data_IF_037624483517
#
_entry.id   IF_037624483517
#
_cell.length_a   1.000
_cell.length_b   1.000
_cell.length_c   1.000
_cell.angle_alpha   90.00
_cell.angle_beta   90.00
_cell.angle_gamma   90.00
#
_symmetry.space_group_name_H-M   'P 1'
#
loop_
_entity.id
_entity.type
_entity.pdbx_description
1 polymer ?
#
# COMPACT_ATOMS: atom_id res chain seq x y z
N UNK A 1 -12.05 -29.07 -40.28
CA UNK A 1 -12.83 -29.42 -38.78
C UNK A 1 -11.77 -29.34 -37.82
N UNK A 2 -12.24 -28.63 -36.35
CA UNK A 2 -12.18 -27.14 -36.64
C UNK A 2 -11.18 -26.44 -35.09
N UNK A 3 -11.93 -24.90 -35.26
CA UNK A 3 -11.58 -23.65 -34.50
C UNK A 3 -10.68 -23.79 -33.06
N UNK A 4 -10.65 -22.35 -33.17
CA UNK A 4 -10.96 -22.14 -31.72
C UNK A 4 -9.41 -21.05 -31.10
N UNK A 5 -9.50 -19.84 -31.32
CA UNK A 5 -9.23 -18.36 -30.25
C UNK A 5 -7.98 -18.24 -31.11
N UNK A 6 -7.76 -17.09 -31.89
CA UNK A 6 -8.28 -15.84 -31.64
C UNK A 6 -8.76 -15.00 -30.71
N UNK A 7 -8.07 -15.38 -29.65
CA UNK A 7 -8.30 -14.40 -28.78
C UNK A 7 -7.39 -14.15 -27.52
N UNK A 8 -6.30 -13.14 -28.57
CA UNK A 8 -4.75 -12.31 -27.76
C UNK A 8 -4.60 -11.18 -28.51
N UNK A 9 -5.46 -10.58 -29.47
CA UNK A 9 -5.27 -9.94 -29.95
C UNK A 9 -6.13 -8.56 -29.62
N UNK A 10 -4.80 -7.21 -29.90
CA UNK A 10 -4.74 -5.95 -29.21
C UNK A 10 -4.13 -5.49 -27.28
N UNK A 11 -3.02 -5.42 -27.54
CA UNK A 11 -2.32 -4.53 -26.50
C UNK A 11 -1.36 -3.55 -26.69
N UNK A 12 -1.10 -3.75 -27.82
CA UNK A 12 -0.01 -3.30 -28.63
C UNK A 12 -0.04 -2.13 -29.77
N UNK A 13 0.16 -0.88 -29.59
CA UNK A 13 0.08 0.50 -30.54
C UNK A 13 -1.05 0.61 -31.25
N UNK A 14 -1.27 2.23 -30.22
CA UNK A 14 -1.67 3.11 -30.97
C UNK A 14 -2.04 4.54 -30.13
N UNK A 15 -0.76 4.98 -29.50
CA UNK A 15 -0.29 6.24 -29.27
C UNK A 15 0.54 6.66 -29.92
N UNK A 16 -0.06 7.01 -31.18
CA UNK A 16 0.76 8.17 -32.23
C UNK A 16 -0.68 8.93 -32.78
N UNK A 17 -1.30 9.70 -32.52
CA UNK A 17 -1.09 11.04 -33.84
C UNK A 17 -2.30 10.39 -34.81
N UNK A 18 -3.38 10.51 -34.83
CA UNK A 18 -4.36 11.01 -35.60
C UNK A 18 -5.39 11.35 -35.61
N UNK A 19 -5.11 12.88 -34.36
CA UNK A 19 -6.25 13.65 -34.74
C UNK A 19 -6.52 14.51 -36.14
N UNK A 20 -7.38 13.94 -37.03
CA UNK A 20 -8.21 15.20 -37.31
C UNK A 20 -9.21 15.08 -38.65
N UNK A 21 -8.29 13.98 -39.14
CA UNK A 21 -9.20 14.42 -40.83
C UNK A 21 -9.90 13.35 -41.37
N UNK A 22 -10.00 12.24 -40.57
CA UNK A 22 -10.64 10.80 -41.30
C UNK A 22 -12.33 10.95 -40.72
N UNK A 23 -12.54 11.52 -39.57
CA UNK A 23 -13.58 10.84 -38.48
C UNK A 23 -14.95 12.06 -38.85
N UNK A 24 -14.77 13.46 -39.93
CA UNK A 24 -15.70 14.26 -39.82
C UNK A 24 -16.95 13.86 -40.64
N UNK A 25 -16.90 12.24 -41.58
CA UNK A 25 -18.08 12.18 -42.75
C UNK A 25 -18.84 10.88 -41.89
N UNK A 26 -18.33 10.49 -40.77
CA UNK A 26 -19.09 9.50 -40.61
C UNK A 26 -19.97 9.53 -38.72
N UNK A 27 -19.61 11.01 -38.56
CA UNK A 27 -19.96 11.11 -37.22
C UNK A 27 -21.27 10.78 -36.66
N UNK A 28 -22.43 11.75 -37.51
CA UNK A 28 -23.91 11.60 -36.55
C UNK A 28 -24.40 10.60 -36.10
N UNK A 29 -24.28 8.90 -36.16
CA UNK A 29 -24.72 8.27 -35.59
C UNK A 29 -23.86 6.95 -35.00
N UNK A 30 -22.33 7.35 -34.86
CA UNK A 30 -21.92 6.38 -34.25
C UNK A 30 -21.60 7.09 -33.03
N UNK A 31 -21.77 8.39 -33.05
CA UNK A 31 -21.11 9.25 -31.63
C UNK A 31 -21.63 9.01 -30.61
N UNK A 32 -23.11 8.33 -29.92
CA UNK A 32 -24.12 8.09 -29.17
C UNK A 32 -22.87 6.93 -28.57
N UNK A 33 -22.96 5.90 -29.12
CA UNK A 33 -22.19 4.43 -29.01
C UNK A 33 -20.61 4.50 -29.14
N UNK A 34 -19.94 5.82 -29.37
CA UNK A 34 -18.16 5.62 -29.50
C UNK A 34 -18.40 6.59 -28.20
N UNK A 35 -18.97 7.67 -27.34
CA UNK A 35 -18.92 8.98 -26.25
C UNK A 35 -19.25 7.32 -25.07
N UNK A 36 -20.71 6.76 -25.21
CA UNK A 36 -20.56 5.75 -24.22
C UNK A 36 -19.36 4.70 -23.94
N UNK A 37 -18.80 4.67 -24.89
CA UNK A 37 -17.37 3.36 -24.86
C UNK A 37 -16.00 4.53 -24.54
N UNK A 38 -15.88 5.66 -24.78
CA UNK A 38 -15.39 6.69 -24.21
C UNK A 38 -15.28 6.73 -22.43
N UNK A 39 -16.45 7.55 -22.61
CA UNK A 39 -17.25 7.13 -20.84
C UNK A 39 -16.67 6.42 -20.20
N UNK A 40 -17.37 5.30 -20.64
CA UNK A 40 -16.69 4.23 -19.49
C UNK A 40 -15.26 3.64 -19.46
N UNK A 41 -14.23 3.87 -20.67
CA UNK A 41 -13.44 3.39 -20.60
C UNK A 41 -12.72 4.85 -19.45
N UNK A 42 -13.17 6.39 -20.08
CA UNK A 42 -12.52 7.16 -19.34
C UNK A 42 -12.66 6.41 -17.48
N UNK A 43 -13.94 6.20 -16.95
CA UNK A 43 -14.61 5.76 -16.07
C UNK A 43 -13.65 4.47 -15.23
N UNK A 44 -13.01 3.64 -16.08
CA UNK A 44 -12.24 2.27 -15.67
C UNK A 44 -10.70 3.05 -15.18
N UNK A 45 -10.76 3.74 -16.68
CA UNK A 45 -9.36 4.09 -16.15
C UNK A 45 -8.98 5.29 -14.85
N UNK A 46 -10.08 6.21 -14.95
CA UNK A 46 -10.22 6.65 -13.31
C UNK A 46 -9.95 6.06 -12.04
N UNK A 47 -10.67 4.70 -12.32
CA UNK A 47 -10.56 4.02 -11.12
C UNK A 47 -9.75 2.88 -10.68
N UNK A 48 -9.21 2.42 -11.95
CA UNK A 48 -7.72 2.31 -11.96
C UNK A 48 -6.91 2.80 -11.48
N UNK A 49 -6.44 3.99 -11.90
CA UNK A 49 -5.53 4.78 -11.62
C UNK A 49 -5.44 5.49 -10.50
N UNK A 50 -6.79 5.58 -9.98
CA UNK A 50 -7.02 5.97 -8.12
C UNK A 50 -6.75 4.76 -7.26
N UNK A 51 -6.67 2.96 -7.85
CA UNK A 51 -6.46 1.72 -6.76
C UNK A 51 -4.78 1.88 -7.03
N UNK A 52 -4.40 2.05 -8.60
CA UNK A 52 -3.03 2.17 -8.21
C UNK A 52 -2.26 3.73 -7.53
N UNK A 53 -2.80 4.44 -7.60
CA UNK A 53 -1.96 5.68 -6.63
C UNK A 53 -2.54 5.57 -5.08
N UNK A 54 -3.35 4.46 -4.63
CA UNK A 54 -3.68 3.85 -3.43
C UNK A 54 -2.43 3.35 -2.86
N UNK A 55 -2.52 2.33 -3.74
CA UNK A 55 -1.42 1.03 -3.57
C UNK A 55 -0.19 1.86 -3.14
N UNK A 56 0.32 2.81 -4.37
CA UNK A 56 1.94 3.12 -4.45
C UNK A 56 1.53 3.89 -3.27
N UNK A 57 1.09 4.79 -2.42
CA UNK A 57 1.25 5.88 -1.27
C UNK A 57 1.17 4.69 -0.25
N UNK A 58 0.70 3.51 -0.02
CA UNK A 58 0.25 2.59 1.26
C UNK A 58 1.97 2.06 1.07
N UNK A 59 2.10 1.15 -0.27
CA UNK A 59 3.52 0.66 -0.10
C UNK A 59 4.77 1.77 0.18
N UNK A 60 4.63 3.04 -0.17
CA UNK A 60 5.36 4.02 0.29
C UNK A 60 5.49 4.14 2.01
N UNK A 61 4.45 4.36 2.19
CA UNK A 61 4.43 4.51 3.52
C UNK A 61 4.88 3.17 4.49
N UNK A 62 4.73 2.09 3.97
CA UNK A 62 5.34 0.80 4.46
C UNK A 62 7.13 0.64 4.09
N UNK A 63 7.27 1.43 3.49
CA UNK A 63 8.95 1.08 2.72
C UNK A 63 9.54 2.33 3.81
N UNK A 64 8.75 3.51 4.11
CA UNK A 64 9.57 3.89 5.00
C UNK A 64 9.79 3.97 6.39
N UNK A 65 8.58 3.60 6.84
CA UNK A 65 8.75 2.42 8.48
C UNK A 65 9.48 1.65 8.33
N UNK A 66 9.65 0.58 7.27
CA UNK A 66 11.01 -0.70 6.74
C UNK A 66 12.34 0.09 7.29
N UNK A 67 12.58 1.66 6.41
CA UNK A 67 13.64 2.31 6.20
C UNK A 67 13.78 3.07 7.96
N UNK A 68 13.67 3.13 8.59
CA UNK A 68 13.63 4.28 9.83
C UNK A 68 15.33 3.35 10.25
N UNK A 69 16.35 4.28 10.39
CA UNK A 69 17.34 3.84 11.44
C UNK A 69 16.39 4.54 12.63
N UNK A 70 17.14 3.83 13.84
CA UNK A 70 16.97 4.58 15.23
C UNK A 70 17.57 6.57 15.22
N UNK A 71 16.73 6.99 16.06
CA UNK A 71 17.19 8.35 16.79
C UNK A 71 18.19 7.91 17.45
N UNK A 72 19.60 8.53 17.33
CA UNK A 72 20.94 8.30 17.86
C UNK A 72 21.77 7.58 16.83
N UNK A 73 21.53 7.06 15.64
CA UNK A 73 22.09 6.57 14.56
C UNK A 73 22.15 5.09 14.69
N UNK A 74 22.54 3.91 14.13
CA UNK A 74 22.66 3.13 13.64
C UNK A 74 23.21 2.24 15.32
N UNK A 75 21.95 1.30 15.80
CA UNK A 75 22.02 0.03 17.17
C UNK A 75 23.09 -0.39 16.58
N UNK A 76 23.76 -0.64 17.87
CA UNK A 76 25.35 -1.69 17.69
C UNK A 76 24.90 -3.05 17.79
N UNK A 77 23.37 -3.22 17.90
CA UNK A 77 22.96 -4.40 17.81
C UNK A 77 21.96 -4.39 17.10
N UNK A 78 22.30 -5.47 16.00
CA UNK A 78 21.27 -6.09 14.67
C UNK A 78 20.11 -6.44 15.12
N UNK A 79 20.08 -7.05 16.54
CA UNK A 79 18.75 -7.45 16.98
C UNK A 79 17.28 -7.19 17.69
N UNK A 80 17.80 -5.61 17.70
CA UNK A 80 17.02 -4.37 18.50
C UNK A 80 16.46 -3.56 17.50
N UNK A 81 17.23 -3.25 15.97
CA UNK A 81 17.16 -2.59 15.17
C UNK A 81 16.26 -3.39 13.96
N UNK A 82 16.31 -4.58 14.12
CA UNK A 82 15.24 -5.79 13.27
C UNK A 82 13.80 -5.56 14.43
N UNK A 83 13.83 -5.75 15.29
CA UNK A 83 12.83 -5.66 16.54
C UNK A 83 11.82 -4.54 16.26
N UNK A 84 12.56 -2.97 16.30
CA UNK A 84 12.02 -1.66 15.64
C UNK A 84 11.68 -1.74 14.51
N UNK A 85 11.98 -2.26 13.37
CA UNK A 85 11.56 -2.14 12.37
C UNK A 85 10.27 -2.98 12.04
N UNK A 86 10.42 -4.24 12.64
CA UNK A 86 8.78 -4.99 12.56
C UNK A 86 7.77 -4.14 13.23
N UNK A 87 8.06 -3.59 14.60
CA UNK A 87 6.94 -2.94 15.42
C UNK A 87 6.54 -1.64 14.22
N UNK A 88 7.23 -0.88 13.96
CA UNK A 88 7.02 0.47 12.96
C UNK A 88 6.26 0.06 12.06
N UNK A 89 6.90 -1.12 10.78
CA UNK A 89 5.74 -1.85 9.55
C UNK A 89 4.40 -2.07 10.14
N UNK A 90 4.64 -2.54 11.21
CA UNK A 90 3.33 -3.22 11.96
C UNK A 90 2.27 -2.61 12.39
N UNK A 91 2.50 -1.17 13.30
CA UNK A 91 1.86 0.13 13.51
C UNK A 91 1.64 0.68 12.17
N UNK A 92 2.28 0.77 11.32
CA UNK A 92 1.96 1.28 10.32
C UNK A 92 1.36 0.59 9.24
N UNK A 93 1.39 -0.49 8.74
CA UNK A 93 0.09 -1.33 8.58
C UNK A 93 -1.38 -1.28 9.36
N UNK A 94 -1.10 -1.36 10.40
CA UNK A 94 -2.50 -0.47 11.51
C UNK A 94 -2.77 0.43 10.96
N UNK A 95 -2.11 1.58 10.90
CA UNK A 95 -2.89 2.91 10.44
C UNK A 95 -3.27 3.08 9.34
N UNK A 96 -2.49 2.30 7.99
CA UNK A 96 -3.12 1.88 6.33
C UNK A 96 -4.62 1.36 6.77
N UNK A 97 -4.71 0.81 7.61
CA UNK A 97 -5.88 0.44 7.63
C UNK A 97 -6.28 -1.51 7.58
N UNK A 98 -4.93 -1.66 7.63
CA UNK A 98 -5.04 -3.58 8.06
C UNK A 98 -5.53 -4.18 6.47
N UNK A 99 -5.18 -3.35 5.90
CA UNK A 99 -5.74 -4.18 4.37
C UNK A 99 -5.17 -3.52 3.31
N UNK A 100 -4.60 -4.12 3.08
CA UNK A 100 -3.87 -3.15 1.50
C UNK A 100 -4.61 -3.49 0.07
N UNK A 101 -5.59 -4.00 0.31
CA UNK A 101 -6.96 -3.90 -0.51
C UNK A 101 -7.86 -2.56 -0.44
N UNK A 102 -7.97 -2.38 0.88
CA UNK A 102 -9.27 -1.52 0.69
C UNK A 102 -10.15 -0.82 0.27
N UNK A 103 -9.98 0.22 0.13
CA UNK A 103 -11.54 1.01 -0.52
C UNK A 103 -11.33 0.72 -2.11
N UNK A 104 -10.31 0.49 -2.23
CA UNK A 104 -10.16 0.29 -4.11
C UNK A 104 -9.63 -1.25 -4.47
N UNK A 105 -9.81 -1.81 -3.68
CA UNK A 105 -9.23 -3.29 -3.73
C UNK A 105 -9.87 -3.86 -5.01
N UNK A 106 -11.25 -3.76 -4.88
CA UNK A 106 -12.39 -3.92 -6.12
C UNK A 106 -11.61 -3.69 -7.41
N UNK A 107 -11.40 -2.73 -7.32
CA UNK A 107 -10.79 -1.63 -8.65
C UNK A 107 -9.26 -1.99 -8.79
N UNK A 108 -8.59 -2.36 -7.90
CA UNK A 108 -6.89 -3.15 -8.22
C UNK A 108 -6.97 -4.63 -8.72
N UNK A 109 -8.08 -5.36 -8.34
CA UNK A 109 -8.40 -6.54 -8.57
C UNK A 109 -8.88 -6.68 -9.83
N UNK A 110 -9.22 -5.99 -10.29
CA UNK A 110 -10.37 -5.58 -11.18
C UNK A 110 -9.79 -5.19 -12.92
N UNK A 111 -8.80 -4.40 -12.66
CA UNK A 111 -8.62 -4.01 -13.33
C UNK A 111 -6.57 -3.40 -13.59
N UNK A 112 -5.88 -4.13 -12.31
CA UNK A 112 -4.60 -3.91 -12.53
C UNK A 112 -4.08 -4.97 -13.01
N UNK A 113 -2.85 -5.04 -13.79
CA UNK A 113 -2.22 -6.30 -14.13
C UNK A 113 -1.61 -7.29 -12.81
N UNK A 114 -1.39 -8.60 -13.18
CA UNK A 114 -1.08 -9.50 -12.20
C UNK A 114 0.44 -9.43 -12.25
N UNK A 115 1.36 -8.43 -12.28
CA UNK A 115 2.50 -7.99 -11.90
C UNK A 115 2.09 -7.00 -10.78
N UNK A 116 1.65 -6.43 -10.69
CA UNK A 116 1.00 -5.61 -9.56
C UNK A 116 0.17 -6.35 -8.54
N UNK A 117 -0.90 -7.27 -8.93
CA UNK A 117 -2.06 -8.13 -7.92
C UNK A 117 -1.05 -9.06 -7.06
N UNK A 118 -0.20 -9.86 -7.47
CA UNK A 118 0.14 -10.98 -7.36
C UNK A 118 1.19 -10.69 -6.03
N UNK A 119 2.34 -9.91 -6.29
CA UNK A 119 3.31 -9.02 -5.24
C UNK A 119 2.54 -8.25 -3.90
N UNK A 120 1.30 -7.42 -4.19
CA UNK A 120 0.50 -7.15 -3.24
C UNK A 120 -0.52 -7.74 -2.46
N UNK A 121 -0.84 -9.48 -3.16
CA UNK A 121 -1.10 -10.55 -2.33
C UNK A 121 -0.55 -10.71 -1.43
N UNK A 122 0.83 -11.04 -1.86
CA UNK A 122 1.87 -11.61 -0.90
C UNK A 122 2.10 -10.75 -0.18
N UNK A 123 2.23 -9.31 0.32
CA UNK A 123 2.37 -8.55 1.02
C UNK A 123 1.24 -8.28 2.04
N UNK A 124 0.39 -8.40 1.86
CA UNK A 124 -1.33 -8.65 2.46
C UNK A 124 -1.21 -9.57 2.98
N UNK A 125 -0.97 -10.80 2.70
CA UNK A 125 -1.05 -12.00 3.66
C UNK A 125 0.40 -12.53 4.52
N UNK A 126 1.43 -11.65 4.22
CA UNK A 126 2.55 -11.79 5.27
C UNK A 126 2.06 -10.99 6.06
N UNK A 127 1.98 -9.38 6.12
CA UNK A 127 1.60 -8.51 7.16
C UNK A 127 -0.25 -9.32 7.86
N UNK A 128 -0.89 -9.40 7.45
CA UNK A 128 -2.28 -9.62 7.91
C UNK A 128 -1.66 -11.21 8.88
N UNK A 129 -0.77 -11.82 8.45
CA UNK A 129 -0.51 -12.83 9.43
C UNK A 129 0.17 -12.18 10.62
N UNK A 130 1.04 -12.08 10.41
CA UNK A 130 2.38 -11.18 11.64
C UNK A 130 1.37 -10.42 12.28
N UNK A 131 0.39 -9.46 11.79
CA UNK A 131 -0.43 -8.28 12.57
C UNK A 131 -1.48 -8.99 13.71
N UNK A 132 -2.03 -10.47 13.08
CA UNK A 132 -3.16 -11.00 13.52
C UNK A 132 -2.23 -11.56 14.90
N UNK A 133 -1.00 -11.73 15.11
CA UNK A 133 0.11 -12.71 15.72
C UNK A 133 0.09 -11.40 17.66
N UNK A 134 0.30 -9.88 16.88
CA UNK A 134 0.46 -9.10 17.48
C UNK A 134 -0.40 -8.09 18.03
N UNK A 135 -1.76 -8.35 17.41
CA UNK A 135 -2.66 -7.70 17.43
C UNK A 135 -3.30 -6.79 18.85
N UNK A 136 -3.17 -7.65 19.79
CA UNK A 136 -3.72 -7.09 21.29
C UNK A 136 -2.05 -5.94 21.60
N UNK A 137 -1.31 -6.20 21.00
CA UNK A 137 -0.27 -5.41 22.05
C UNK A 137 -0.23 -4.03 21.13
N UNK A 138 -0.05 -4.58 20.01
CA UNK A 138 -0.05 -3.49 18.74
C UNK A 138 -1.30 -2.14 19.35
N UNK A 139 -2.66 -2.80 19.96
CA UNK A 139 -3.26 -2.45 20.69
C UNK A 139 -3.28 -1.19 21.22
N UNK A 140 -2.63 -2.01 22.38
CA UNK A 140 -1.68 -1.38 23.38
C UNK A 140 -1.22 -0.32 23.24
N UNK A 141 0.00 -0.45 22.60
CA UNK A 141 0.97 0.72 21.96
C UNK A 141 0.33 1.33 21.45
N UNK A 142 -0.85 1.86 20.65
CA UNK A 142 -1.15 2.71 19.86
C UNK A 142 -2.52 3.73 21.22
N UNK A 143 -2.69 2.61 22.08
CA UNK A 143 -3.97 3.51 23.38
C UNK A 143 -2.44 3.89 23.83
N UNK A 144 -1.54 3.41 24.21
CA UNK A 144 -0.46 4.42 25.08
C UNK A 144 0.26 6.06 24.03
N UNK A 145 0.29 5.47 23.46
CA UNK A 145 0.85 6.74 21.90
C UNK A 145 -0.37 7.65 22.10
N UNK A 146 -1.81 7.38 21.92
CA UNK A 146 -2.84 8.69 22.30
C UNK A 146 -2.62 9.17 23.72
N UNK A 147 -2.76 8.44 24.57
CA UNK A 147 -2.37 8.93 26.13
C UNK A 147 -1.51 9.93 25.93
N UNK A 148 0.05 9.29 25.78
CA UNK A 148 0.83 10.57 25.94
C UNK A 148 0.75 11.46 24.89
N UNK A 149 0.09 11.64 23.79
CA UNK A 149 -0.04 12.61 22.65
C UNK A 149 -0.85 13.30 23.82
N UNK A 150 -2.06 12.92 23.94
CA UNK A 150 -3.03 13.62 25.07
C UNK A 150 -2.64 14.48 25.82
N UNK A 151 -1.78 14.17 26.68
CA UNK A 151 -0.92 14.74 28.14
C UNK A 151 0.00 15.72 26.77
N UNK A 152 0.85 15.45 26.26
CA UNK A 152 1.37 16.41 25.72
C UNK A 152 0.63 18.01 24.83
N UNK A 153 -0.37 17.69 24.44
CA UNK A 153 -1.56 18.33 23.93
C UNK A 153 -2.22 19.31 24.73
N UNK A 154 -2.60 18.36 25.90
CA UNK A 154 -3.41 19.48 26.88
C UNK A 154 -2.54 19.83 28.07
N UNK A 155 -0.67 20.23 28.06
CA UNK A 155 0.35 20.46 28.77
C UNK A 155 -0.36 19.84 30.18
N UNK A 156 -0.93 19.03 30.45
CA UNK A 156 -1.26 18.52 31.91
C UNK A 156 -0.91 17.07 31.91
N UNK A 157 -0.49 17.11 33.16
CA UNK A 157 0.10 15.41 33.42
C UNK A 157 1.35 15.80 34.23
N UNK A 158 1.67 15.06 35.16
CA UNK A 158 2.86 14.74 36.16
C UNK A 158 4.09 14.29 35.76
N UNK A 159 5.46 15.07 35.48
CA UNK A 159 6.49 14.48 35.29
C UNK A 159 6.84 13.13 34.98
N UNK A 160 6.69 12.59 35.81
CA UNK A 160 6.40 10.84 36.94
C UNK A 160 5.46 9.78 35.74
N UNK A 161 4.09 10.63 35.69
CA UNK A 161 3.72 9.49 34.50
C UNK A 161 3.87 9.75 33.08
N UNK A 162 4.69 11.19 32.88
CA UNK A 162 5.06 10.77 31.39
C UNK A 162 6.55 9.74 31.26
N UNK A 163 7.23 9.93 32.51
CA UNK A 163 8.02 8.77 32.65
C UNK A 163 7.99 7.31 32.32
N UNK A 164 6.61 7.47 33.01
CA UNK A 164 5.73 5.97 33.36
C UNK A 164 5.42 5.59 31.96
N UNK A 165 4.38 6.79 31.30
CA UNK A 165 3.74 6.31 29.90
C UNK A 165 5.18 5.85 28.50
N UNK A 166 6.14 6.84 28.83
CA UNK A 166 7.51 6.13 28.03
C UNK A 166 8.31 4.84 28.30
N UNK A 167 8.56 4.76 29.16
CA UNK A 167 8.69 3.51 30.04
C UNK A 167 7.55 2.07 29.20
N UNK A 168 6.20 2.29 29.69
CA UNK A 168 5.06 1.21 29.30
C UNK A 168 5.51 1.36 27.57
N UNK A 169 5.77 2.39 26.73
CA UNK A 169 5.67 2.66 25.36
C UNK A 169 6.65 1.43 24.93
N UNK A 170 8.13 1.82 25.34
CA UNK A 170 9.13 1.15 25.18
C UNK A 170 8.90 -0.50 25.41
N UNK A 171 8.64 -1.32 26.42
CA UNK A 171 8.37 -2.13 26.54
C UNK A 171 7.31 -2.97 25.47
N UNK A 172 6.40 -2.08 25.30
CA UNK A 172 5.37 -2.43 24.49
C UNK A 172 5.83 -2.83 22.69
N UNK A 173 6.71 -2.11 22.49
CA UNK A 173 7.83 -1.81 21.16
C UNK A 173 8.42 -3.41 21.51
N UNK A 174 9.21 -3.40 22.72
CA UNK A 174 9.76 -4.50 22.99
C UNK A 174 9.40 -5.84 22.65
N UNK A 175 8.49 -5.70 23.31
CA UNK A 175 7.42 -7.10 23.08
C UNK A 175 6.82 -7.61 22.14
N UNK A 176 6.59 -6.31 21.07
CA UNK A 176 6.10 -6.81 19.79
C UNK A 176 7.05 -6.98 18.57
N UNK A 177 8.35 -6.51 18.81
CA UNK A 177 9.39 -6.55 18.12
C UNK A 177 10.09 -8.29 18.39
N UNK A 178 9.83 -8.29 19.52
CA UNK A 178 10.60 -10.18 19.87
C UNK A 178 9.58 -11.02 19.63
N UNK A 179 8.11 -10.74 19.69
CA UNK A 179 7.34 -12.06 19.51
C UNK A 179 7.00 -11.93 18.16
N UNK A 180 7.07 -10.96 17.12
CA UNK A 180 7.22 -11.34 15.58
C UNK A 180 8.17 -11.17 15.04
N UNK A 181 8.19 -12.23 14.18
CA UNK A 181 8.90 -12.98 13.16
C UNK A 181 8.50 -12.26 11.82
N UNK A 182 8.29 -11.39 11.54
CA UNK A 182 8.33 -10.46 10.23
C UNK A 182 9.51 -10.25 9.71
N UNK A 183 9.67 -11.00 8.26
CA UNK A 183 10.62 -10.54 7.37
C UNK A 183 10.52 -8.74 6.90
N UNK A 184 11.33 -8.22 7.05
CA UNK A 184 10.87 -6.70 6.83
C UNK A 184 11.97 -6.25 5.41
N UNK A 185 13.21 -6.93 5.48
CA UNK A 185 13.62 -6.89 3.75
C UNK A 185 12.67 -7.96 2.84
N UNK A 186 11.70 -8.57 3.33
CA UNK A 186 11.08 -8.92 2.10
C UNK A 186 9.35 -8.22 2.18
N UNK A 187 9.42 -7.63 2.87
CA UNK A 187 8.33 -5.96 2.72
C UNK A 187 8.82 -5.34 2.25
N UNK A 188 9.97 -4.59 2.47
CA UNK A 188 10.78 -3.64 1.60
C UNK A 188 11.09 -3.63 -0.02
N UNK A 189 11.18 -5.27 -0.20
CA UNK A 189 11.82 -6.07 -1.70
C UNK A 189 10.31 -5.94 -2.13
N UNK A 190 9.03 -6.35 -1.51
CA UNK A 190 7.76 -6.58 -2.14
C UNK A 190 7.25 -5.10 -2.22
N UNK A 191 7.30 -4.37 -1.64
CA UNK A 191 7.14 -2.91 -1.57
C UNK A 191 7.76 -2.19 -2.60
N UNK A 192 9.00 -2.52 -3.44
CA UNK A 192 9.84 -2.01 -4.37
C UNK A 192 9.09 -2.66 -5.50
N UNK A 193 8.53 -3.92 -5.44
CA UNK A 193 8.47 -4.27 -6.86
C UNK A 193 6.99 -4.05 -7.05
N UNK A 194 6.21 -3.71 -6.10
CA UNK A 194 4.51 -3.25 -6.15
C UNK A 194 5.11 -1.91 -6.75
N UNK A 195 5.75 -1.07 -6.24
CA UNK A 195 5.99 0.84 -6.36
C UNK A 195 6.62 0.29 -8.43
N UNK A 196 7.32 -0.48 -8.62
CA UNK A 196 7.88 -0.77 -9.91
C UNK A 196 6.88 -0.98 -10.70
N UNK A 197 6.23 -2.03 -10.67
CA UNK A 197 4.86 -2.52 -11.09
C UNK A 197 3.44 -1.59 -11.57
N UNK A 198 2.74 -0.87 -10.38
CA UNK A 198 2.34 0.28 -10.38
C UNK A 198 2.42 0.99 -10.82
N UNK A 199 3.63 1.94 -11.07
CA UNK A 199 4.05 2.83 -12.29
C UNK A 199 4.53 2.84 -13.75
N UNK A 200 4.76 1.44 -13.91
CA UNK A 200 4.53 0.77 -15.74
C UNK A 200 2.66 0.67 -15.53
N UNK A 201 2.06 0.13 -14.75
CA UNK A 201 0.57 -0.21 -15.20
C UNK A 201 -0.02 1.34 -15.01
N UNK A 202 0.54 2.55 -14.47
CA UNK A 202 0.09 3.73 -14.63
C UNK A 202 0.50 4.44 -16.21
N UNK A 203 1.74 4.32 -16.76
CA UNK A 203 2.23 4.62 -17.78
C UNK A 203 1.52 3.39 -19.10
N UNK A 204 1.10 2.77 -18.73
CA UNK A 204 0.37 1.32 -20.13
C UNK A 204 1.58 0.89 -20.30
N UNK A 205 2.25 0.67 -19.79
CA UNK A 205 4.03 -0.14 -19.77
C UNK A 205 3.72 -1.96 -18.81
#
# INVERSE_FOLDING_TARGET
MPDWVAIAGISGTAFVAITSQAVNALMKRGDRKHESQLDFEKRVWEAKSAALVEIVTKCQRLKDAADVDPPGGPSPSDTRRDGRRRVQVLMEFGAIGRDLYGGAGASLLAYADQSVTKPVAALSKLLSHEHTKVISQAGYLEYLQEELESMIDSGGGSAKRFDELQEEIDDAEVRIGSESTLNVDEVEKLCSEILGAARRNLRGE
#
